data_IF_829195661810
#
_entry.id   IF_829195661810
#
_cell.length_a   1.000
_cell.length_b   1.000
_cell.length_c   1.000
_cell.angle_alpha   90.00
_cell.angle_beta   90.00
_cell.angle_gamma   90.00
#
_symmetry.space_group_name_H-M   'P 1'
#
loop_
_entity.id
_entity.type
_entity.pdbx_description
1 polymer ?
#
# COMPACT_ATOMS: atom_id res chain seq x y z
N UNK A 1 38.75 17.73 -7.28
CA UNK A 1 37.67 17.37 -6.49
C UNK A 1 38.43 16.49 -5.97
N UNK A 2 39.01 16.11 -4.78
CA UNK A 2 40.31 15.98 -3.95
C UNK A 2 39.29 15.06 -3.08
N UNK A 3 38.32 14.21 -3.00
CA UNK A 3 38.07 13.58 -2.04
C UNK A 3 38.79 12.36 -1.26
N UNK A 4 39.98 13.12 -0.74
CA UNK A 4 40.55 12.14 0.59
C UNK A 4 40.27 11.63 1.45
N UNK A 5 40.27 10.44 1.76
CA UNK A 5 39.75 9.96 3.62
C UNK A 5 40.91 10.18 4.42
N UNK A 6 41.09 11.14 5.44
CA UNK A 6 41.89 11.42 6.18
C UNK A 6 42.31 9.86 6.52
N UNK A 7 43.52 9.85 7.85
CA UNK A 7 43.72 8.59 8.58
C UNK A 7 42.94 8.29 9.48
N UNK A 8 42.60 9.70 10.21
CA UNK A 8 40.95 10.08 11.33
C UNK A 8 39.56 9.57 10.89
N UNK A 9 40.06 9.36 9.34
CA UNK A 9 38.30 9.03 9.14
C UNK A 9 38.34 7.37 9.06
N UNK A 10 39.38 6.57 8.52
CA UNK A 10 39.79 5.32 8.62
C UNK A 10 40.07 4.83 9.71
N UNK A 11 40.22 5.70 10.98
CA UNK A 11 40.24 5.10 12.11
C UNK A 11 38.73 5.00 13.21
N UNK A 12 38.25 6.41 12.81
CA UNK A 12 36.85 6.27 13.34
C UNK A 12 35.96 5.36 12.52
N UNK A 13 36.00 4.48 11.12
CA UNK A 13 35.50 4.00 10.61
C UNK A 13 35.79 2.12 11.76
N UNK A 14 37.33 2.00 11.58
CA UNK A 14 37.75 0.83 12.29
C UNK A 14 37.15 0.70 13.99
N UNK A 15 37.03 1.94 14.57
CA UNK A 15 36.48 1.59 16.25
C UNK A 15 34.53 1.19 16.05
N UNK A 16 34.06 1.78 14.40
CA UNK A 16 32.99 1.57 14.28
C UNK A 16 32.62 0.04 13.97
N UNK A 17 33.26 -0.44 12.94
CA UNK A 17 33.61 -2.08 12.87
C UNK A 17 33.85 -3.04 13.24
N UNK A 18 34.75 -2.73 14.39
CA UNK A 18 35.68 -3.46 15.65
C UNK A 18 35.56 -2.61 16.22
N UNK A 19 34.47 -2.81 17.27
CA UNK A 19 34.85 -2.14 17.95
C UNK A 19 35.81 -2.99 19.25
N UNK A 20 36.56 -2.35 20.33
CA UNK A 20 37.41 -3.29 21.17
C UNK A 20 36.72 -3.85 22.23
N UNK A 21 37.46 -5.40 21.95
CA UNK A 21 36.61 -6.12 22.76
C UNK A 21 37.58 -6.11 24.38
N UNK A 22 36.30 -5.16 24.59
CA UNK A 22 36.64 -5.57 26.33
C UNK A 22 35.50 -6.52 26.59
N UNK A 23 35.68 -7.56 26.47
CA UNK A 23 35.06 -8.78 27.25
C UNK A 23 34.79 -8.35 28.62
N UNK A 24 33.69 -7.49 29.25
CA UNK A 24 33.13 -7.12 30.95
C UNK A 24 31.46 -7.58 30.22
N UNK A 25 31.59 -9.36 30.40
CA UNK A 25 29.80 -10.15 30.77
C UNK A 25 29.56 -9.28 32.21
N UNK A 26 29.35 -8.14 32.27
CA UNK A 26 28.45 -7.63 33.49
C UNK A 26 26.85 -7.37 33.33
N UNK A 27 25.88 -7.96 32.89
CA UNK A 27 24.47 -7.56 32.95
C UNK A 27 24.32 -7.18 34.19
N UNK A 28 23.85 -6.07 34.18
CA UNK A 28 23.23 -4.95 35.53
C UNK A 28 24.47 -4.09 36.31
N UNK A 29 23.74 -3.12 36.07
CA UNK A 29 24.38 -1.54 36.37
C UNK A 29 25.41 -0.73 35.47
N UNK A 30 24.68 0.16 34.74
CA UNK A 30 25.65 1.01 34.16
C UNK A 30 24.95 2.09 35.26
N UNK A 31 26.33 3.05 35.43
CA UNK A 31 25.89 3.90 36.55
C UNK A 31 25.60 4.76 35.31
N UNK A 32 24.40 5.39 35.02
CA UNK A 32 23.72 6.73 34.08
C UNK A 32 24.14 7.79 34.85
N UNK A 33 25.34 8.45 35.20
CA UNK A 33 25.91 10.22 35.12
C UNK A 33 25.90 10.94 34.09
N UNK A 34 23.82 11.29 33.91
CA UNK A 34 23.73 11.93 32.95
C UNK A 34 22.30 11.61 32.71
N UNK A 35 21.46 10.53 32.96
CA UNK A 35 20.35 10.18 32.99
C UNK A 35 18.98 10.83 34.15
N UNK A 36 19.32 12.65 33.84
CA UNK A 36 17.68 12.97 34.40
C UNK A 36 16.29 11.61 34.33
N UNK A 37 15.99 11.12 34.80
CA UNK A 37 15.04 10.42 35.54
C UNK A 37 13.63 10.95 34.77
N UNK A 38 13.79 10.84 33.18
CA UNK A 38 12.59 11.42 32.63
C UNK A 38 11.75 10.21 32.13
N UNK A 39 10.65 10.54 32.81
CA UNK A 39 9.56 8.99 32.23
C UNK A 39 8.61 9.68 31.31
N UNK A 40 7.89 8.39 30.14
CA UNK A 40 7.06 8.86 29.14
C UNK A 40 6.33 10.01 29.95
N UNK A 41 5.87 10.09 31.24
CA UNK A 41 4.97 11.04 31.67
C UNK A 41 5.81 12.62 31.97
N UNK A 42 6.47 12.78 31.26
CA UNK A 42 7.77 14.20 31.46
C UNK A 42 7.32 14.90 29.63
N UNK A 43 6.81 13.87 29.08
CA UNK A 43 6.99 14.53 27.47
C UNK A 43 5.28 15.46 27.42
N UNK A 44 5.52 16.60 28.05
CA UNK A 44 4.64 17.80 27.82
C UNK A 44 5.06 18.94 28.41
N UNK A 45 4.73 20.17 28.52
CA UNK A 45 4.53 21.54 28.65
C UNK A 45 4.30 21.19 30.52
N UNK A 46 5.02 21.67 31.43
CA UNK A 46 4.49 21.66 32.97
C UNK A 46 3.80 22.61 33.00
N UNK A 47 2.89 21.74 33.60
CA UNK A 47 1.06 22.10 33.46
C UNK A 47 1.42 22.72 35.05
N UNK A 48 1.54 24.40 35.04
CA UNK A 48 1.26 25.24 36.00
C UNK A 48 0.86 25.92 35.56
N UNK A 49 -0.73 25.71 36.26
CA UNK A 49 -2.33 26.58 36.07
C UNK A 49 -2.41 27.84 35.26
N UNK A 50 -3.76 27.87 34.87
CA UNK A 50 -4.28 29.00 35.22
C UNK A 50 -3.73 29.87 33.46
N UNK A 51 -4.04 29.93 32.48
CA UNK A 51 -4.87 30.65 31.75
C UNK A 51 -5.52 30.06 30.27
N UNK A 52 -6.53 31.02 29.98
CA UNK A 52 -7.42 30.66 28.95
C UNK A 52 -6.67 31.40 28.05
N UNK A 53 -6.33 30.13 27.31
CA UNK A 53 -5.59 30.34 25.53
C UNK A 53 -6.68 28.88 24.73
N UNK A 54 -7.80 29.24 23.98
CA UNK A 54 -8.34 28.98 22.95
C UNK A 54 -6.99 30.11 22.00
N UNK A 55 -6.21 29.39 22.13
CA UNK A 55 -4.81 29.88 21.12
C UNK A 55 -5.62 29.08 19.78
N UNK A 56 -6.29 30.47 19.26
CA UNK A 56 -7.52 30.54 17.94
C UNK A 56 -5.77 30.17 16.67
N UNK A 57 -5.48 28.89 16.47
CA UNK A 57 -4.22 28.57 15.55
C UNK A 57 -5.06 28.83 14.32
N UNK A 58 -5.39 29.75 14.22
CA UNK A 58 -5.92 30.12 12.43
C UNK A 58 -4.48 29.78 11.83
N UNK A 59 -4.42 28.98 10.98
CA UNK A 59 -3.52 28.78 10.35
C UNK A 59 -3.76 27.60 9.11
N UNK A 60 -3.62 27.48 8.17
CA UNK A 60 -4.01 25.79 7.40
C UNK A 60 -3.26 25.21 8.02
N UNK A 61 -2.90 24.54 9.08
CA UNK A 61 -2.43 23.43 9.69
C UNK A 61 -2.79 23.66 11.54
N UNK A 62 -4.14 23.93 11.23
CA UNK A 62 -4.97 24.03 12.78
C UNK A 62 -6.07 22.55 13.18
N UNK A 63 -5.61 22.31 14.08
CA UNK A 63 -6.02 21.08 14.58
C UNK A 63 -7.88 20.94 13.90
N UNK A 64 -8.08 20.39 13.05
CA UNK A 64 -9.69 20.32 12.86
C UNK A 64 -10.04 19.83 14.94
N UNK A 65 -11.23 20.63 14.90
CA UNK A 65 -12.24 20.41 16.46
C UNK A 65 -12.65 18.80 15.63
N UNK A 66 -12.70 18.09 16.53
CA UNK A 66 -13.45 16.71 16.37
C UNK A 66 -14.62 17.13 17.33
N UNK A 67 -15.60 16.34 17.03
CA UNK A 67 -17.06 16.72 17.98
C UNK A 67 -16.91 15.34 19.00
N UNK A 68 -16.13 15.57 19.98
CA UNK A 68 -16.60 14.30 20.99
C UNK A 68 -14.96 13.06 20.67
N UNK A 69 -15.45 12.47 21.26
CA UNK A 69 -14.09 11.16 21.08
C UNK A 69 -14.09 10.70 19.97
N UNK A 70 -14.78 10.73 18.77
CA UNK A 70 -13.95 10.75 17.15
C UNK A 70 -12.56 10.59 17.38
N UNK A 71 -12.33 9.70 16.37
CA UNK A 71 -10.14 9.75 15.97
C UNK A 71 -10.15 10.14 14.74
N UNK A 72 -11.53 10.28 13.94
CA UNK A 72 -11.61 10.86 12.55
C UNK A 72 -12.17 12.02 12.24
N UNK A 73 -12.00 13.03 11.85
CA UNK A 73 -13.33 13.99 11.14
C UNK A 73 -13.42 14.38 9.89
N UNK A 74 -14.72 14.38 9.62
CA UNK A 74 -15.69 14.04 8.48
C UNK A 74 -14.93 14.71 7.33
N UNK A 75 -14.19 15.44 7.88
CA UNK A 75 -12.98 16.37 6.41
C UNK A 75 -11.44 15.64 5.89
N UNK A 76 -11.46 14.60 7.03
CA UNK A 76 -10.06 13.91 6.85
C UNK A 76 -10.79 12.28 6.39
N UNK A 77 -11.86 12.10 6.85
CA UNK A 77 -12.55 10.99 5.62
C UNK A 77 -12.98 11.26 4.30
N UNK A 78 -11.72 11.37 3.58
CA UNK A 78 -12.07 11.88 2.17
C UNK A 78 -13.08 10.38 2.04
N UNK A 79 -14.41 10.29 1.94
CA UNK A 79 -14.97 9.16 1.14
C UNK A 79 -15.00 9.07 -0.24
N UNK A 80 -13.62 8.53 -0.47
CA UNK A 80 -12.98 7.41 -1.64
C UNK A 80 -14.46 6.65 -1.88
N UNK A 81 -15.75 6.75 -1.20
CA UNK A 81 -16.63 6.48 -1.64
C UNK A 81 -17.56 7.27 -3.05
N UNK A 82 -17.06 7.09 -3.61
CA UNK A 82 -17.84 7.54 -5.42
C UNK A 82 -19.20 8.11 -5.11
N UNK A 83 -19.82 9.29 -5.17
CA UNK A 83 -20.43 10.32 -5.71
C UNK A 83 -20.87 9.08 -7.05
N UNK A 84 -20.94 7.67 -7.48
CA UNK A 84 -21.44 7.11 -7.89
C UNK A 84 -22.75 7.38 -7.56
N UNK A 85 -23.76 8.45 -8.72
CA UNK A 85 -25.07 8.23 -8.62
C UNK A 85 -25.59 6.72 -8.03
N UNK A 86 -26.67 6.40 -7.13
CA UNK A 86 -27.04 5.93 -6.91
C UNK A 86 -28.08 4.53 -7.64
N UNK A 87 -27.10 3.74 -8.07
CA UNK A 87 -27.29 2.92 -9.03
C UNK A 87 -28.16 1.98 -8.17
N UNK A 88 -29.17 1.53 -8.74
CA UNK A 88 -30.26 0.30 -8.52
C UNK A 88 -29.65 -1.18 -8.42
N UNK A 89 -28.79 -1.19 -9.31
CA UNK A 89 -27.77 -3.04 -9.77
C UNK A 89 -27.39 -3.26 -8.66
N UNK A 90 -27.44 -4.46 -8.47
CA UNK A 90 -26.85 -5.30 -7.18
C UNK A 90 -25.24 -5.11 -7.76
N UNK A 91 -24.27 -5.10 -6.85
CA UNK A 91 -22.95 -5.01 -6.89
C UNK A 91 -22.97 -7.11 -7.47
N UNK A 92 -22.09 -7.39 -8.09
CA UNK A 92 -22.19 -8.97 -8.86
C UNK A 92 -21.04 -9.23 -7.12
N UNK A 93 -20.71 -10.68 -7.55
CA UNK A 93 -19.41 -11.43 -6.57
C UNK A 93 -18.91 -11.64 -7.64
N UNK A 94 -17.12 -10.90 -7.35
CA UNK A 94 -16.28 -11.04 -7.70
C UNK A 94 -15.12 -11.81 -7.32
N UNK A 95 -13.96 -12.43 -7.36
CA UNK A 95 -12.45 -12.88 -7.20
C UNK A 95 -11.81 -12.31 -8.25
N UNK A 96 -10.46 -11.56 -7.28
CA UNK A 96 -9.19 -11.42 -7.85
C UNK A 96 -8.19 -12.39 -7.60
N UNK A 97 -7.54 -13.22 -8.49
CA UNK A 97 -5.69 -13.50 -8.83
C UNK A 97 -4.72 -13.27 -9.61
N UNK A 98 -3.83 -12.95 -9.04
CA UNK A 98 -2.86 -12.71 -9.27
C UNK A 98 -2.38 -13.68 -10.27
N UNK A 99 -1.66 -13.57 -11.45
CA UNK A 99 -1.39 -14.55 -12.22
C UNK A 99 0.52 -14.37 -12.90
N UNK A 100 1.04 -14.97 -12.62
CA UNK A 100 3.00 -14.47 -12.91
C UNK A 100 3.29 -16.15 -14.08
N UNK A 101 3.77 -15.35 -14.94
CA UNK A 101 4.30 -15.68 -16.30
C UNK A 101 5.68 -16.72 -15.64
N UNK A 102 5.68 -18.08 -15.44
CA UNK A 102 7.01 -18.52 -15.23
C UNK A 102 7.22 -19.63 -16.18
N UNK A 103 8.56 -19.69 -16.13
CA UNK A 103 9.25 -20.54 -17.48
C UNK A 103 9.49 -21.46 -16.15
N UNK A 104 10.41 -22.53 -17.71
CA UNK A 104 11.55 -23.26 -16.50
C UNK A 104 12.71 -22.91 -15.92
N UNK A 105 13.16 -21.90 -16.63
CA UNK A 105 14.66 -21.11 -16.09
C UNK A 105 14.19 -20.72 -14.25
N UNK A 106 13.07 -20.47 -14.19
CA UNK A 106 12.06 -20.13 -12.88
C UNK A 106 11.94 -21.16 -11.78
N UNK A 107 11.77 -21.90 -12.97
CA UNK A 107 10.79 -23.60 -11.69
C UNK A 107 12.06 -24.19 -11.09
N UNK A 108 12.78 -24.50 -12.23
CA UNK A 108 13.45 -25.78 -12.35
C UNK A 108 15.24 -25.12 -11.54
N UNK A 109 15.48 -24.06 -12.04
CA UNK A 109 16.95 -23.33 -12.03
C UNK A 109 17.17 -22.10 -10.81
N UNK A 110 16.13 -21.23 -10.54
CA UNK A 110 16.19 -20.49 -10.19
C UNK A 110 16.98 -19.00 -10.41
N UNK A 111 16.42 -19.08 -11.56
CA UNK A 111 17.40 -18.02 -12.62
C UNK A 111 16.64 -16.75 -13.17
N UNK A 112 15.41 -16.88 -12.89
CA UNK A 112 14.59 -16.00 -13.43
C UNK A 112 14.34 -14.60 -12.50
N UNK A 113 14.98 -14.76 -11.15
CA UNK A 113 14.76 -13.76 -10.31
C UNK A 113 13.16 -13.38 -10.03
N UNK A 114 11.99 -14.09 -10.23
CA UNK A 114 10.90 -14.01 -9.51
C UNK A 114 10.68 -14.20 -8.30
N UNK A 115 9.83 -14.07 -7.38
CA UNK A 115 9.30 -14.16 -6.38
C UNK A 115 7.77 -15.00 -6.40
N UNK A 116 7.67 -15.35 -5.40
CA UNK A 116 6.01 -16.10 -5.18
C UNK A 116 5.42 -14.80 -4.77
N UNK A 117 5.60 -13.75 -4.78
CA UNK A 117 5.09 -12.27 -4.25
C UNK A 117 3.89 -11.73 -5.66
N UNK A 118 3.32 -10.84 -5.20
CA UNK A 118 2.49 -9.98 -6.24
C UNK A 118 3.14 -9.56 -6.84
N UNK A 119 4.56 -8.77 -6.50
CA UNK A 119 5.54 -7.86 -6.89
C UNK A 119 5.94 -8.26 -8.43
N UNK A 120 6.27 -9.81 -8.36
CA UNK A 120 6.35 -10.61 -9.49
C UNK A 120 5.43 -11.05 -10.86
N UNK A 121 4.01 -10.31 -10.09
CA UNK A 121 3.06 -10.73 -10.99
C UNK A 121 2.42 -10.37 -11.94
N UNK A 122 2.79 -10.23 -13.75
CA UNK A 122 2.50 -9.61 -14.50
C UNK A 122 1.16 -9.02 -15.07
N UNK A 123 0.24 -10.08 -14.18
CA UNK A 123 -0.93 -10.56 -14.78
C UNK A 123 -2.09 -9.81 -13.75
N UNK A 124 -3.02 -9.67 -13.53
CA UNK A 124 -4.23 -9.26 -12.22
C UNK A 124 -5.59 -9.98 -13.09
N UNK A 125 -5.96 -11.01 -13.25
CA UNK A 125 -7.34 -11.91 -13.29
C UNK A 125 -8.89 -11.87 -12.28
N UNK A 126 -9.55 -10.73 -13.09
CA UNK A 126 -10.62 -10.88 -11.78
C UNK A 126 -11.69 -11.36 -12.56
N UNK A 127 -12.59 -12.29 -11.65
CA UNK A 127 -13.85 -13.71 -12.14
C UNK A 127 -14.53 -12.53 -11.87
N UNK A 128 -15.35 -12.41 -12.13
CA UNK A 128 -16.84 -11.08 -12.22
C UNK A 128 -18.17 -12.28 -12.54
N UNK A 129 -18.92 -12.88 -11.26
CA UNK A 129 -20.25 -13.60 -11.49
C UNK A 129 -21.47 -12.73 -11.71
N UNK A 130 -22.16 -13.34 -12.98
CA UNK A 130 -23.06 -12.73 -13.45
C UNK A 130 -24.33 -13.66 -13.67
N UNK A 131 -24.66 -14.48 -13.05
CA UNK A 131 -25.76 -15.44 -13.33
C UNK A 131 -27.01 -14.56 -14.03
N UNK A 132 -28.07 -15.95 -15.04
CA UNK A 132 -28.65 -15.37 -15.08
C UNK A 132 -28.29 -13.94 -16.22
N UNK A 133 -27.19 -13.87 -16.58
CA UNK A 133 -26.37 -12.47 -17.83
C UNK A 133 -26.46 -13.20 -18.87
N UNK A 134 -26.70 -12.87 -20.00
CA UNK A 134 -25.88 -12.86 -21.18
C UNK A 134 -24.95 -12.23 -21.88
N UNK A 135 -23.95 -12.71 -22.73
CA UNK A 135 -22.70 -11.90 -22.72
C UNK A 135 -23.36 -10.63 -23.68
N UNK A 136 -23.90 -11.04 -24.18
CA UNK A 136 -24.23 -10.01 -25.14
C UNK A 136 -24.93 -8.33 -24.35
N UNK A 137 -24.91 -8.91 -23.30
CA UNK A 137 -25.63 -7.67 -22.30
C UNK A 137 -25.24 -7.33 -21.18
N UNK A 138 -23.62 -7.68 -20.95
CA UNK A 138 -22.41 -7.30 -20.58
C UNK A 138 -21.52 -6.25 -21.25
N UNK A 139 -21.56 -4.96 -20.74
CA UNK A 139 -20.25 -4.40 -21.06
C UNK A 139 -19.26 -3.92 -20.42
N UNK A 140 -17.82 -4.22 -20.63
CA UNK A 140 -17.11 -4.10 -20.01
C UNK A 140 -15.93 -2.45 -20.28
N UNK A 141 -15.87 -1.96 -19.70
CA UNK A 141 -15.00 -0.69 -19.74
C UNK A 141 -13.86 -1.04 -18.76
N UNK A 142 -12.20 -1.12 -19.56
CA UNK A 142 -11.21 -1.30 -18.64
C UNK A 142 -10.56 0.33 -19.35
N UNK A 143 -10.23 0.83 -17.74
CA UNK A 143 -9.19 1.89 -17.85
C UNK A 143 -8.09 1.82 -17.42
N UNK A 144 -6.78 2.43 -16.77
CA UNK A 144 -6.15 2.15 -16.84
C UNK A 144 -5.69 2.55 -15.34
N UNK A 145 -6.63 2.75 -14.79
CA UNK A 145 -6.63 2.45 -12.84
C UNK A 145 -8.24 1.90 -12.18
N UNK A 146 -9.00 1.52 -13.17
CA UNK A 146 -10.16 0.87 -12.50
C UNK A 146 -10.73 -0.04 -14.05
N UNK A 147 -11.86 -0.79 -13.53
CA UNK A 147 -12.65 -1.70 -14.36
C UNK A 147 -14.07 -0.99 -13.91
N UNK A 148 -14.53 -0.65 -15.07
CA UNK A 148 -16.20 -1.18 -15.02
C UNK A 148 -17.01 -2.04 -15.62
N UNK A 149 -17.67 -2.85 -14.83
CA UNK A 149 -18.63 -3.95 -15.46
C UNK A 149 -20.21 -3.62 -15.42
N UNK A 150 -21.00 -3.38 -16.72
CA UNK A 150 -22.31 -2.98 -16.46
C UNK A 150 -22.97 -4.41 -16.87
N UNK A 151 -24.01 -4.33 -16.46
CA UNK A 151 -24.97 -5.55 -17.25
C UNK A 151 -26.67 -4.75 -16.32
N UNK A 152 -27.51 -5.18 -17.41
CA UNK A 152 -28.70 -5.00 -16.58
C UNK A 152 -29.06 -4.81 -15.17
N UNK A 153 -28.40 -6.14 -14.69
CA UNK A 153 -29.06 -6.31 -13.45
C UNK A 153 -28.14 -5.85 -12.28
N UNK A 154 -26.48 -5.99 -12.78
CA UNK A 154 -25.50 -5.69 -11.86
C UNK A 154 -25.10 -4.73 -12.31
N UNK A 155 -24.05 -4.26 -11.41
CA UNK A 155 -23.12 -2.96 -11.92
C UNK A 155 -21.41 -3.46 -11.36
N UNK A 156 -20.28 -3.08 -11.43
CA UNK A 156 -19.18 -3.46 -10.59
C UNK A 156 -18.20 -2.55 -10.91
N UNK A 157 -17.73 -0.71 -10.27
CA UNK A 157 -17.05 -0.03 -10.91
C UNK A 157 -15.95 -0.64 -9.66
N UNK A 158 -14.84 -1.02 -10.16
CA UNK A 158 -13.36 -1.74 -8.87
C UNK A 158 -12.03 -1.07 -9.56
N UNK A 159 -11.38 -0.15 -8.39
CA UNK A 159 -10.34 0.48 -8.52
C UNK A 159 -9.30 -0.82 -8.87
N UNK A 160 -8.17 -0.40 -9.31
CA UNK A 160 -7.02 -1.65 -9.72
C UNK A 160 -5.98 -1.27 -9.25
N UNK A 161 -5.04 -2.49 -8.43
CA UNK A 161 -4.27 -2.14 -7.28
C UNK A 161 -3.44 -1.28 -7.69
N UNK A 162 -2.87 -1.30 -9.45
CA UNK A 162 -1.82 -0.63 -9.81
C UNK A 162 -2.50 -0.55 -11.11
N UNK A 163 -1.94 0.42 -11.91
CA UNK A 163 -2.30 0.39 -13.38
C UNK A 163 -1.68 -0.44 -13.78
N UNK A 164 -2.89 -0.62 -14.76
CA UNK A 164 -3.18 -1.64 -16.32
C UNK A 164 -2.99 -1.26 -18.05
N UNK A 165 -2.27 -1.50 -18.70
CA UNK A 165 -2.30 -1.12 -19.79
C UNK A 165 -3.82 -1.77 -20.29
N UNK A 166 -4.62 -1.33 -21.10
CA UNK A 166 -6.18 -1.45 -21.73
C UNK A 166 -5.76 -2.47 -22.90
N UNK A 167 -4.71 -2.28 -23.47
CA UNK A 167 -4.98 -2.59 -25.27
C UNK A 167 -3.93 -4.46 -24.73
N UNK A 168 -3.37 -4.48 -23.72
CA UNK A 168 -2.48 -5.83 -23.27
C UNK A 168 -3.30 -6.48 -22.63
N UNK A 169 -4.84 -5.79 -21.92
CA UNK A 169 -5.38 -6.80 -21.53
C UNK A 169 -6.63 -7.34 -22.31
N UNK A 170 -7.51 -8.43 -21.81
CA UNK A 170 -8.28 -9.22 -22.81
C UNK A 170 -9.32 -9.99 -21.64
N UNK A 171 -10.40 -10.16 -22.11
CA UNK A 171 -11.36 -10.44 -21.61
C UNK A 171 -12.36 -11.76 -22.07
N UNK A 172 -12.48 -12.63 -21.37
CA UNK A 172 -13.46 -13.91 -21.78
C UNK A 172 -14.56 -14.08 -21.53
N UNK A 173 -15.66 -14.80 -21.84
CA UNK A 173 -17.16 -15.18 -21.20
C UNK A 173 -17.21 -16.28 -20.99
N UNK A 174 -17.27 -17.33 -19.92
CA UNK A 174 -17.29 -18.78 -19.70
C UNK A 174 -19.33 -18.50 -19.68
N UNK A 175 -19.87 -19.15 -20.53
CA UNK A 175 -21.04 -19.70 -20.67
C UNK A 175 -21.58 -20.59 -19.91
N UNK A 176 -20.50 -21.19 -18.74
CA UNK A 176 -21.09 -22.40 -18.39
C UNK A 176 -21.28 -22.30 -17.20
N UNK A 177 -20.71 -20.62 -16.37
CA UNK A 177 -20.92 -20.20 -14.77
C UNK A 177 -21.32 -19.34 -15.18
N UNK A 178 -21.70 -18.56 -16.12
CA UNK A 178 -22.24 -17.11 -16.78
C UNK A 178 -21.24 -16.47 -15.42
N UNK A 179 -19.91 -16.60 -15.79
CA UNK A 179 -18.60 -15.35 -15.28
C UNK A 179 -17.76 -15.18 -16.50
N UNK A 180 -17.54 -13.48 -16.15
CA UNK A 180 -16.84 -12.96 -17.04
C UNK A 180 -15.29 -13.16 -15.88
N UNK A 181 -14.22 -13.32 -17.08
CA UNK A 181 -12.69 -13.58 -16.56
C UNK A 181 -12.08 -12.45 -17.44
N UNK A 182 -11.77 -11.42 -16.82
CA UNK A 182 -11.07 -10.01 -17.44
C UNK A 182 -9.41 -10.57 -16.87
N UNK A 183 -9.14 -10.64 -17.76
CA UNK A 183 -7.23 -10.60 -17.59
C UNK A 183 -6.70 -9.30 -17.75
N UNK A 184 -5.88 -8.78 -16.95
CA UNK A 184 -5.53 -7.10 -17.05
C UNK A 184 -4.05 -7.39 -16.88
N UNK A 185 -3.47 -6.47 -18.11
CA UNK A 185 -2.01 -6.44 -17.58
C UNK A 185 -1.60 -5.11 -16.76
N UNK A 186 -1.02 -5.60 -15.75
CA UNK A 186 -0.32 -4.83 -14.82
C UNK A 186 0.86 -4.02 -15.03
N UNK A 187 0.66 -2.52 -15.38
CA UNK A 187 2.05 -1.71 -15.78
C UNK A 187 2.62 -0.79 -14.26
N UNK A 188 3.99 -1.23 -13.79
CA UNK A 188 4.22 -0.59 -12.78
C UNK A 188 5.69 -0.50 -12.91
N UNK A 189 6.07 0.59 -12.11
CA UNK A 189 7.30 1.25 -12.61
C UNK A 189 8.78 0.39 -12.59
N UNK A 190 8.84 -0.61 -11.72
CA UNK A 190 9.68 -1.52 -11.83
C UNK A 190 9.71 -2.68 -11.95
N UNK A 191 8.47 -3.15 -13.17
CA UNK A 191 8.37 -4.55 -13.26
C UNK A 191 9.76 -4.38 -14.71
N UNK A 192 10.40 -4.07 -14.73
CA UNK A 192 11.62 -3.98 -15.94
C UNK A 192 12.50 -4.44 -14.99
N UNK A 193 12.70 -4.50 -13.40
CA UNK A 193 13.18 -4.95 -12.42
C UNK A 193 12.60 -5.93 -11.89
N UNK A 194 12.45 -7.30 -12.09
CA UNK A 194 12.46 -7.87 -11.48
C UNK A 194 13.13 -8.42 -10.40
N UNK A 195 12.32 -8.98 -9.21
CA UNK A 195 12.72 -9.29 -8.04
C UNK A 195 12.07 -10.44 -7.60
#
# INVERSE_FOLDING_TARGET
>A
MDGHFSPADLQALQNLICPSKDDSDSEDDLPQAGARKFGPGDIGAPSDLSQDSSQNRSGPHAPLQSKGDDIWHPSEAVDTQNLQDYDPRKPPEYEMKFKQAVTAEDVYLGMGFKTPSTASCEWLSVLVKLPQETREKVELSVESEAIDVRSPRYRLHLPTPHSVDPNASFAKWHSDTSTLEVTLKLTRELDNINF
#
